data_IF_894006295357
#
_entry.id   IF_894006295357
#
_cell.length_a   1.000
_cell.length_b   1.000
_cell.length_c   1.000
_cell.angle_alpha   90.00
_cell.angle_beta   90.00
_cell.angle_gamma   90.00
#
_symmetry.space_group_name_H-M   'P 1'
#
loop_
_entity.id
_entity.type
_entity.pdbx_description
1 polymer ?
#
# COMPACT_ATOMS: atom_id res chain seq x y z
N UNK A 1 18.88 -16.85 -6.09
CA UNK A 1 19.34 -15.38 -5.42
C UNK A 1 18.36 -14.38 -6.07
N UNK A 2 18.14 -13.29 -4.88
CA UNK A 2 17.26 -12.82 -4.39
C UNK A 2 17.79 -10.97 -5.82
N UNK A 3 16.92 -10.89 -6.52
CA UNK A 3 17.27 -9.75 -7.31
C UNK A 3 16.39 -8.29 -7.04
N UNK A 4 15.10 -9.04 -6.37
CA UNK A 4 14.18 -7.57 -6.33
C UNK A 4 13.85 -7.81 -4.66
N UNK A 5 14.00 -6.69 -4.17
CA UNK A 5 13.08 -6.38 -3.11
C UNK A 5 11.78 -5.52 -2.96
N UNK A 6 11.09 -5.96 -2.67
CA UNK A 6 9.19 -5.38 -2.83
C UNK A 6 9.41 -4.64 -0.56
N UNK A 7 8.78 -3.32 -0.60
CA UNK A 7 8.90 -2.85 0.82
C UNK A 7 7.35 -2.42 0.70
N UNK A 8 6.99 -2.70 1.96
CA UNK A 8 5.35 -1.65 2.39
C UNK A 8 5.96 -0.08 2.82
N UNK A 9 5.69 0.41 3.24
CA UNK A 9 5.78 1.72 3.79
C UNK A 9 5.53 1.91 5.45
N UNK A 10 4.25 2.23 5.34
CA UNK A 10 3.48 2.45 7.21
C UNK A 10 4.21 1.14 8.10
N UNK A 11 4.67 1.49 8.89
CA UNK A 11 5.48 0.16 9.51
C UNK A 11 6.73 -0.52 9.43
N UNK A 12 7.01 -0.47 8.16
CA UNK A 12 7.73 -1.02 7.10
C UNK A 12 9.10 -0.33 7.07
N UNK A 13 9.05 0.67 6.04
CA UNK A 13 9.95 1.64 5.75
C UNK A 13 9.80 3.04 7.05
N UNK A 14 8.72 3.47 6.70
CA UNK A 14 8.45 4.48 8.04
C UNK A 14 8.14 3.72 9.21
N UNK A 15 9.04 4.50 10.39
CA UNK A 15 8.18 4.43 11.53
C UNK A 15 6.59 5.18 12.08
N UNK A 16 6.11 4.28 12.03
CA UNK A 16 4.46 5.27 13.02
C UNK A 16 4.73 6.14 14.47
N UNK A 17 6.18 5.99 14.65
CA UNK A 17 6.34 6.95 15.86
C UNK A 17 7.19 8.49 15.28
N UNK A 18 8.09 7.99 14.30
CA UNK A 18 8.63 9.72 13.86
C UNK A 18 8.51 9.58 12.42
N UNK A 19 7.27 9.31 11.98
CA UNK A 19 7.16 9.08 10.68
C UNK A 19 8.61 9.35 9.59
N UNK A 20 9.55 8.62 9.78
CA UNK A 20 10.78 8.99 9.22
C UNK A 20 11.29 7.10 9.03
N UNK A 21 12.40 7.22 8.13
CA UNK A 21 13.14 5.83 7.86
C UNK A 21 14.20 6.02 9.01
N UNK A 22 14.25 4.68 9.33
CA UNK A 22 15.36 4.42 10.04
C UNK A 22 16.58 4.16 8.93
N UNK A 23 17.37 5.36 10.20
CA UNK A 23 19.23 5.37 9.40
C UNK A 23 19.74 3.76 9.04
N UNK A 24 19.88 3.02 9.82
CA UNK A 24 19.66 1.09 9.42
C UNK A 24 19.05 1.32 8.13
N UNK A 25 17.41 1.27 7.75
CA UNK A 25 17.06 1.01 6.78
C UNK A 25 17.86 2.01 5.72
N UNK A 26 18.11 3.06 5.73
CA UNK A 26 18.83 3.54 4.77
C UNK A 26 20.01 2.98 3.94
N UNK A 27 21.00 2.47 5.05
CA UNK A 27 21.86 1.79 4.77
C UNK A 27 21.96 0.48 4.02
N UNK A 28 20.52 -0.38 4.58
CA UNK A 28 20.40 -1.68 3.87
C UNK A 28 19.99 -1.38 1.92
N UNK A 29 18.76 -0.47 2.12
CA UNK A 29 18.97 0.33 0.83
C UNK A 29 19.93 0.74 -0.24
N UNK A 30 21.30 1.35 0.44
CA UNK A 30 21.80 1.45 -0.28
C UNK A 30 22.84 -0.03 -0.52
N UNK A 31 22.76 -0.89 0.10
CA UNK A 31 23.75 -1.71 -0.10
C UNK A 31 23.04 -2.69 -0.97
N UNK A 32 21.67 -2.68 -1.00
CA UNK A 32 20.70 -3.86 -2.17
C UNK A 32 20.96 -2.86 -3.48
N UNK A 33 21.18 -1.93 -3.59
CA UNK A 33 21.15 -1.12 -4.88
C UNK A 33 23.12 -1.16 -5.50
N UNK A 34 23.99 -1.09 -4.00
CA UNK A 34 25.10 -1.06 -5.03
C UNK A 34 24.93 -2.96 -5.07
N UNK A 35 24.55 -3.99 -4.61
CA UNK A 35 24.62 -5.04 -5.34
C UNK A 35 23.40 -5.39 -6.70
N UNK A 36 23.07 -4.80 -7.29
CA UNK A 36 22.30 -4.40 -8.14
C UNK A 36 20.89 -5.02 -8.19
N UNK A 37 20.46 -4.78 -6.60
CA UNK A 37 19.36 -5.57 -5.88
C UNK A 37 18.22 -4.42 -6.67
N UNK A 38 17.00 -4.62 -7.37
CA UNK A 38 15.60 -3.85 -7.32
C UNK A 38 15.27 -3.51 -6.40
N UNK A 39 14.97 -2.26 -6.39
CA UNK A 39 14.15 -1.56 -4.79
C UNK A 39 12.80 -1.24 -5.09
N UNK A 40 11.79 -1.81 -5.01
CA UNK A 40 10.44 -1.45 -5.18
C UNK A 40 9.59 -0.82 -4.16
N UNK A 41 8.97 0.54 -3.84
CA UNK A 41 7.73 0.53 -2.96
C UNK A 41 6.44 -0.43 -3.35
N UNK A 42 5.89 -1.11 -2.76
CA UNK A 42 4.28 -1.11 -2.32
C UNK A 42 3.24 -1.09 -1.77
N UNK A 43 2.32 0.01 -1.68
CA UNK A 43 2.08 0.69 -0.56
C UNK A 43 0.81 0.91 -1.70
N UNK A 44 -0.36 1.08 -0.74
CA UNK A 44 -1.74 1.38 -0.28
C UNK A 44 -2.07 3.10 -0.15
N UNK A 45 -0.53 3.92 -0.29
CA UNK A 45 -0.51 5.53 -0.69
C UNK A 45 -0.46 5.79 -1.89
N UNK A 46 -1.07 6.78 -1.87
CA UNK A 46 -0.94 7.32 -4.51
C UNK A 46 0.90 7.88 -4.02
N UNK A 47 1.05 8.02 -5.57
CA UNK A 47 2.58 9.21 -5.33
C UNK A 47 2.20 11.01 -4.66
N UNK A 48 1.34 11.21 -4.39
CA UNK A 48 0.88 12.23 -3.88
C UNK A 48 1.29 12.46 -2.30
N UNK A 49 0.83 11.03 -2.10
CA UNK A 49 0.99 11.17 -0.13
C UNK A 49 2.34 10.58 0.39
N UNK A 50 3.16 9.96 -0.64
CA UNK A 50 4.64 9.72 -0.34
C UNK A 50 5.24 11.16 0.30
N UNK A 51 6.16 10.79 1.01
CA UNK A 51 6.88 11.84 1.75
C UNK A 51 8.18 12.12 0.76
N UNK A 52 8.84 12.93 0.58
CA UNK A 52 9.75 13.51 -0.48
C UNK A 52 11.24 12.19 0.08
N UNK A 53 10.91 11.49 1.03
CA UNK A 53 12.11 10.86 1.00
C UNK A 53 12.34 9.95 0.15
N UNK A 54 11.02 9.34 0.09
CA UNK A 54 10.52 8.06 -0.84
C UNK A 54 10.16 8.31 -1.99
N UNK A 55 9.95 9.25 -3.16
CA UNK A 55 9.75 9.80 -4.29
C UNK A 55 10.89 9.54 -4.96
N UNK A 56 12.35 9.18 -4.85
CA UNK A 56 12.86 8.99 -5.46
C UNK A 56 13.75 7.63 -5.02
N UNK A 57 14.50 7.58 -5.98
CA UNK A 57 15.65 6.18 -5.10
C UNK A 57 15.21 4.74 -5.10
N UNK A 58 14.09 4.42 -5.99
CA UNK A 58 13.42 3.22 -6.00
C UNK A 58 13.36 2.95 -7.38
N UNK A 59 13.83 1.53 -7.82
CA UNK A 59 13.62 1.42 -9.37
C UNK A 59 12.36 1.38 -9.71
N UNK A 60 11.15 0.89 -9.22
CA UNK A 60 9.85 1.44 -9.51
C UNK A 60 8.90 1.59 -8.01
N UNK A 61 7.65 1.91 -8.53
CA UNK A 61 6.12 2.70 -7.47
C UNK A 61 5.05 1.25 -7.27
N UNK A 62 5.08 0.58 -6.62
CA UNK A 62 3.19 -0.19 -6.67
C UNK A 62 2.55 0.80 -6.17
N UNK A 63 2.19 1.55 -6.43
CA UNK A 63 0.99 2.61 -5.70
C UNK A 63 -0.23 2.11 -5.52
N UNK A 64 -1.51 2.91 -4.49
CA UNK A 64 -2.90 2.79 -4.54
C UNK A 64 -3.26 0.55 -4.20
N UNK A 65 -2.64 0.20 -3.33
CA UNK A 65 -2.63 -1.10 -3.62
C UNK A 65 -1.68 -1.92 -4.88
N UNK A 66 -1.40 -1.47 -5.31
CA UNK A 66 -1.05 -1.99 -6.87
C UNK A 66 -2.01 -1.63 -8.42
N UNK A 67 -2.84 -0.61 -7.78
CA UNK A 67 -3.43 -0.22 -9.03
C UNK A 67 -2.85 0.92 -10.18
N UNK A 68 -1.53 1.71 -9.52
CA UNK A 68 -1.52 2.11 -10.54
C UNK A 68 0.40 1.79 -9.81
N UNK A 69 1.21 1.19 -11.26
CA UNK A 69 2.84 0.80 -10.53
C UNK A 69 3.20 1.62 -12.10
N UNK A 70 4.63 2.31 -11.73
CA UNK A 70 5.12 3.18 -12.27
C UNK A 70 6.60 2.77 -12.32
N UNK A 71 7.84 2.90 -13.04
CA UNK A 71 9.01 3.28 -13.14
C UNK A 71 9.25 4.38 -14.16
N UNK A 72 10.78 4.53 -14.25
CA UNK A 72 11.47 5.71 -15.05
C UNK A 72 10.89 5.78 -16.06
N UNK A 73 10.14 4.77 -16.93
CA UNK A 73 9.55 4.97 -18.42
C UNK A 73 8.06 5.61 -18.04
N UNK A 74 7.84 5.32 -17.33
CA UNK A 74 5.77 5.61 -16.92
C UNK A 74 5.27 5.00 -16.41
N UNK A 75 3.55 4.56 -16.36
CA UNK A 75 2.82 3.87 -15.73
C UNK A 75 3.56 2.49 -16.80
N UNK A 76 3.15 1.08 -15.97
CA UNK A 76 3.02 -0.15 -16.79
C UNK A 76 2.44 -1.12 -16.10
N UNK A 77 1.45 -0.42 -15.10
CA UNK A 77 -0.20 -1.12 -14.70
C UNK A 77 -0.69 -0.12 -14.68
N UNK A 78 -2.40 0.31 -14.86
CA UNK A 78 -3.21 0.82 -14.53
C UNK A 78 -4.47 0.64 -14.79
N UNK A 79 -5.04 0.45 -13.45
CA UNK A 79 -5.95 -0.15 -13.37
C UNK A 79 -7.09 0.65 -12.71
N UNK A 80 -8.17 1.41 -12.48
CA UNK A 80 -9.18 1.94 -11.98
C UNK A 80 -10.10 1.23 -11.43
N UNK A 81 -10.68 1.46 -10.68
CA UNK A 81 -11.93 1.11 -10.11
C UNK A 81 -12.82 1.41 -11.49
N UNK A 82 -13.70 -0.13 -11.45
CA UNK A 82 -14.57 0.29 -12.23
C UNK A 82 -15.90 1.20 -12.18
N UNK A 83 -16.42 1.75 -13.21
CA UNK A 83 -16.78 3.29 -12.96
C UNK A 83 -18.38 3.74 -12.43
N UNK A 84 -18.78 2.14 -12.54
CA UNK A 84 -20.43 1.63 -11.84
C UNK A 84 -20.11 1.67 -10.31
N UNK A 85 -19.65 0.57 -9.94
CA UNK A 85 -18.93 0.63 -8.82
C UNK A 85 -18.43 1.53 -7.89
N UNK A 86 -17.42 2.61 -8.84
CA UNK A 86 -16.99 4.16 -8.19
C UNK A 86 -18.04 4.88 -7.87
N UNK A 87 -18.74 5.22 -8.67
CA UNK A 87 -20.51 6.14 -8.75
C UNK A 87 -20.91 5.53 -7.43
N UNK A 88 -21.31 4.02 -7.44
CA UNK A 88 -22.15 4.02 -6.53
C UNK A 88 -21.91 4.10 -4.67
N UNK A 89 -20.17 3.92 -4.48
CA UNK A 89 -19.46 4.15 -3.39
C UNK A 89 -19.79 5.60 -3.33
N UNK A 90 -19.08 6.46 -4.12
CA UNK A 90 -19.31 7.92 -3.66
C UNK A 90 -20.81 8.44 -3.10
N UNK A 91 -21.90 7.75 -4.61
CA UNK A 91 -22.92 8.27 -4.12
C UNK A 91 -23.76 7.71 -2.92
N UNK A 92 -23.13 6.59 -2.37
CA UNK A 92 -23.73 6.28 -0.64
C UNK A 92 -23.03 7.12 0.30
N UNK A 93 -22.07 7.85 0.17
CA UNK A 93 -20.80 8.46 0.70
C UNK A 93 -21.28 10.12 1.08
N UNK A 94 -21.66 10.17 0.03
CA UNK A 94 -21.82 11.73 -0.29
C UNK A 94 -23.47 12.43 -0.31
N UNK A 95 -24.05 11.48 -1.01
CA UNK A 95 -25.84 11.43 -0.74
C UNK A 95 -26.69 10.76 -0.16
N UNK A 96 -26.16 9.58 0.48
CA UNK A 96 -26.68 9.17 1.45
C UNK A 96 -26.39 8.52 2.87
N UNK A 97 -25.45 9.57 3.12
CA UNK A 97 -23.95 9.68 4.03
C UNK A 97 -23.87 8.34 5.00
N UNK A 98 -23.82 7.35 4.18
CA UNK A 98 -23.76 5.92 4.74
C UNK A 98 -22.11 5.72 5.75
N UNK A 99 -21.79 6.01 5.16
CA UNK A 99 -20.17 6.16 5.38
C UNK A 99 -19.13 7.23 5.17
N UNK A 100 -18.30 7.79 5.90
CA UNK A 100 -17.06 8.57 4.76
C UNK A 100 -16.07 7.95 4.29
N UNK A 101 -15.42 7.97 2.95
CA UNK A 101 -14.38 7.76 2.20
C UNK A 101 -13.59 8.93 1.69
N UNK A 102 -12.17 8.65 1.98
CA UNK A 102 -11.14 8.54 1.08
C UNK A 102 -10.83 8.49 -0.68
N UNK A 103 -10.95 9.29 -1.39
CA UNK A 103 -11.16 8.97 -2.62
C UNK A 103 -9.40 9.26 -3.05
N UNK A 104 -9.11 8.41 -3.61
CA UNK A 104 -7.91 8.52 -4.39
C UNK A 104 -7.73 8.20 -5.56
N UNK A 105 -7.49 9.19 -6.62
CA UNK A 105 -6.76 9.71 -7.72
C UNK A 105 -5.54 9.57 -8.00
N UNK A 106 -5.26 9.55 -9.46
CA UNK A 106 -3.47 9.40 -9.60
C UNK A 106 -3.15 11.13 -9.06
N UNK A 107 -3.33 11.77 -9.09
CA UNK A 107 -3.26 13.43 -9.03
C UNK A 107 -3.98 14.23 -7.99
N UNK A 108 -4.85 13.50 -7.12
CA UNK A 108 -5.63 13.92 -6.24
C UNK A 108 -6.21 12.72 -5.13
N UNK A 109 -5.94 13.37 -3.56
CA UNK A 109 -6.61 12.65 -2.68
C UNK A 109 -7.39 13.02 -1.63
N UNK A 110 -8.52 13.03 -1.12
CA UNK A 110 -9.71 13.77 -0.64
C UNK A 110 -10.48 13.53 0.28
N UNK A 111 -10.89 13.50 0.90
CA UNK A 111 -12.43 13.26 1.90
C UNK A 111 -13.32 13.53 1.47
N UNK A 112 -14.49 12.74 1.81
CA UNK A 112 -16.01 13.41 1.55
C UNK A 112 -16.64 14.19 2.84
N UNK A 113 -15.42 13.92 4.16
CA UNK A 113 -15.90 14.27 5.34
C UNK A 113 -14.71 14.26 6.07
N UNK A 114 -14.32 15.33 6.93
CA UNK A 114 -13.62 15.67 8.08
C UNK A 114 -14.10 15.30 9.28
N UNK A 115 -14.78 13.38 9.64
CA UNK A 115 -14.79 13.17 10.87
C UNK A 115 -13.68 13.04 11.41
N UNK A 116 -13.91 12.83 12.55
CA UNK A 116 -13.29 12.58 13.47
C UNK A 116 -12.36 11.27 13.53
N UNK A 117 -12.56 10.40 12.94
CA UNK A 117 -12.38 8.85 12.76
C UNK A 117 -11.02 9.71 11.64
N UNK A 118 -11.63 10.08 10.68
CA UNK A 118 -10.76 10.35 8.98
C UNK A 118 -9.52 11.25 9.84
N UNK A 119 -9.53 12.15 11.27
CA UNK A 119 -8.66 12.95 11.61
C UNK A 119 -8.00 12.20 11.97
N UNK A 120 -8.14 11.27 13.23
CA UNK A 120 -7.47 10.36 13.78
C UNK A 120 -6.44 9.44 12.86
N UNK A 121 -7.10 8.78 11.67
CA UNK A 121 -6.05 8.18 10.72
C UNK A 121 -4.96 9.08 9.70
N UNK A 122 -5.50 10.38 9.62
CA UNK A 122 -4.80 11.56 8.90
C UNK A 122 -3.30 11.05 9.64
N UNK A 123 -3.38 11.52 11.27
CA UNK A 123 -2.73 12.20 12.70
C UNK A 123 -1.86 10.53 12.19
N UNK A 124 -2.39 9.49 12.39
CA UNK A 124 -1.56 8.27 12.40
C UNK A 124 -0.68 8.25 11.43
N UNK A 125 -0.94 8.47 9.86
CA UNK A 125 0.04 8.12 8.92
C UNK A 125 0.56 9.48 8.42
N UNK A 126 0.15 10.90 9.22
CA UNK A 126 0.98 11.74 9.00
C UNK A 126 0.72 13.12 7.54
N UNK A 127 -0.97 12.59 7.39
CA UNK A 127 -1.21 12.72 6.22
C UNK A 127 -2.92 13.90 6.14
N UNK A 128 -2.65 15.09 6.44
CA UNK A 128 -3.41 15.85 5.82
C UNK A 128 -4.35 16.20 5.23
N UNK A 129 -5.61 15.84 4.96
CA UNK A 129 -6.98 15.40 4.30
C UNK A 129 -7.82 16.79 4.16
N UNK A 130 -8.40 16.95 3.28
CA UNK A 130 -9.02 18.22 3.12
C UNK A 130 -10.42 17.39 2.25
N UNK A 131 -11.40 18.37 2.19
CA UNK A 131 -13.20 17.73 2.06
C UNK A 131 -13.10 18.53 0.28
N UNK A 132 -13.91 17.39 -0.09
CA UNK A 132 -14.05 17.56 -1.77
C UNK A 132 -15.51 17.36 -2.15
N UNK A 133 -15.64 17.96 -3.06
CA UNK A 133 -17.60 17.81 -3.45
C UNK A 133 -17.96 16.45 -4.33
N UNK A 134 -19.16 15.90 -4.18
CA UNK A 134 -19.33 15.18 -5.01
C UNK A 134 -19.02 14.81 -6.65
N UNK A 135 -19.22 16.35 -7.45
CA UNK A 135 -18.77 16.55 -8.77
C UNK A 135 -17.16 16.16 -8.95
N UNK A 136 -16.31 17.05 -8.20
CA UNK A 136 -15.09 16.41 -8.15
C UNK A 136 -14.69 15.19 -7.72
N UNK A 137 -15.29 14.05 -6.90
CA UNK A 137 -15.15 12.99 -6.81
C UNK A 137 -15.03 12.25 -8.15
N UNK A 138 -15.75 12.39 -8.83
CA UNK A 138 -16.62 11.71 -10.22
C UNK A 138 -15.86 12.55 -11.41
N UNK A 139 -14.81 13.52 -10.97
CA UNK A 139 -14.20 14.12 -12.28
C UNK A 139 -13.09 13.66 -12.89
N UNK A 140 -12.65 12.57 -12.28
CA UNK A 140 -11.66 11.23 -13.19
C UNK A 140 -11.93 10.00 -12.61
N UNK A 141 -11.09 9.10 -13.19
CA UNK A 141 -10.64 7.38 -12.58
C UNK A 141 -10.29 7.98 -10.96
N UNK A 142 -10.89 6.75 -10.25
CA UNK A 142 -10.97 6.16 -8.83
C UNK A 142 -9.82 5.15 -8.75
N UNK A 143 -9.14 4.99 -8.49
CA UNK A 143 -8.28 3.74 -8.23
C UNK A 143 -8.09 2.91 -6.85
N UNK A 144 -8.51 3.36 -6.08
CA UNK A 144 -8.68 3.14 -4.88
C UNK A 144 -9.81 4.15 -3.64
N UNK A 145 -10.15 3.52 -2.67
CA UNK A 145 -10.92 4.17 -1.89
C UNK A 145 -10.60 3.80 -0.48
N UNK A 146 -10.58 4.49 1.05
CA UNK A 146 -10.76 4.12 2.02
C UNK A 146 -12.24 4.54 2.57
N UNK A 147 -12.84 3.22 2.80
CA UNK A 147 -14.24 3.41 3.47
C UNK A 147 -14.11 3.02 4.53
N UNK A 148 -14.64 4.01 5.64
CA UNK A 148 -14.33 4.49 7.02
C UNK A 148 -15.41 3.79 7.77
N UNK A 149 -15.68 2.50 7.57
CA UNK A 149 -16.71 1.66 8.90
C UNK A 149 -15.65 0.76 9.41
N UNK A 150 -16.86 0.39 10.24
CA UNK A 150 -16.35 -0.54 11.41
C UNK A 150 -15.95 -2.61 10.84
N UNK A 151 -14.81 -3.17 11.41
CA UNK A 151 -14.91 -4.37 11.32
C UNK A 151 -16.21 -5.39 10.88
N UNK A 152 -16.46 -5.54 10.14
CA UNK A 152 -17.80 -7.07 9.36
C UNK A 152 -18.68 -5.70 9.15
N UNK A 153 -18.69 -4.53 8.81
CA UNK A 153 -19.64 -3.57 8.20
C UNK A 153 -19.50 -3.77 6.67
N UNK A 154 -18.21 -3.94 5.97
CA UNK A 154 -17.86 -4.15 4.61
C UNK A 154 -19.29 -4.28 3.61
N UNK A 155 -20.46 -4.93 4.37
CA UNK A 155 -21.44 -5.29 3.32
C UNK A 155 -22.32 -4.06 2.85
N UNK A 156 -21.84 -2.81 3.74
CA UNK A 156 -22.65 -1.55 3.58
C UNK A 156 -22.04 -1.43 2.10
N UNK A 157 -21.15 -1.37 1.38
CA UNK A 157 -20.71 -1.04 -0.01
C UNK A 157 -20.93 -2.18 -0.90
N UNK A 158 -20.56 -3.17 -0.18
CA UNK A 158 -20.10 -4.82 -1.05
C UNK A 158 -21.27 -5.52 -1.19
N UNK A 159 -22.59 -5.13 -1.10
CA UNK A 159 -23.66 -5.71 -1.48
C UNK A 159 -24.17 -4.88 -2.68
N UNK A 160 -23.99 -3.95 -2.85
CA UNK A 160 -24.13 -2.76 -4.13
C UNK A 160 -23.33 -2.85 -5.03
N UNK A 161 -22.17 -3.27 -5.03
CA UNK A 161 -20.73 -3.27 -6.02
C UNK A 161 -20.54 -4.37 -6.86
N UNK A 162 -19.73 -4.97 -7.89
CA UNK A 162 -19.53 -6.40 -8.14
C UNK A 162 -18.15 -6.36 -8.51
N UNK A 163 -17.02 -5.47 -8.37
CA UNK A 163 -16.35 -5.40 -8.88
C UNK A 163 -15.08 -5.16 -8.62
N UNK A 164 -15.52 -5.19 -7.13
CA UNK A 164 -14.30 -4.64 -5.64
C UNK A 164 -14.08 -5.52 -5.01
N UNK A 165 -13.16 -5.52 -4.28
CA UNK A 165 -13.39 -5.84 -2.38
C UNK A 165 -12.20 -5.00 -1.79
N UNK A 166 -12.74 -5.83 -0.26
CA UNK A 166 -11.97 -4.53 0.72
C UNK A 166 -11.00 -5.71 1.41
N UNK A 167 -9.87 -4.93 1.74
CA UNK A 167 -8.68 -5.30 2.69
C UNK A 167 -8.46 -4.81 3.55
N UNK A 168 -7.63 -4.39 5.16
CA UNK A 168 -7.72 -3.98 5.96
C UNK A 168 -6.06 -4.21 6.55
N UNK A 169 -5.72 -3.19 6.93
CA UNK A 169 -4.63 -2.63 7.79
C UNK A 169 -4.57 -2.03 9.10
N UNK A 170 -6.00 -1.28 9.72
CA UNK A 170 -6.47 -1.27 10.41
C UNK A 170 -7.74 -0.94 10.87
N UNK A 171 -8.22 -0.80 12.05
CA UNK A 171 -9.83 -0.98 12.28
C UNK A 171 -9.86 0.02 11.67
N UNK A 172 -9.78 1.22 11.59
CA UNK A 172 -10.26 2.67 11.31
C UNK A 172 -11.12 2.34 10.02
N UNK A 173 -10.41 1.80 9.75
CA UNK A 173 -11.05 1.74 8.16
C UNK A 173 -10.75 0.64 6.59
N UNK A 174 -11.23 0.72 5.73
CA UNK A 174 -10.61 -1.07 4.87
C UNK A 174 -10.42 0.14 3.60
N UNK A 175 -9.42 -0.66 3.07
CA UNK A 175 -9.02 -0.26 1.53
C UNK A 175 -9.69 -0.90 0.58
N UNK A 176 -10.60 0.16 -0.09
CA UNK A 176 -11.22 -0.89 -1.07
C UNK A 176 -10.60 -0.59 -3.06
N UNK A 177 -10.46 -1.66 -3.33
CA UNK A 177 -10.06 -1.98 -3.87
C UNK A 177 -10.53 -2.29 -5.22
N UNK A 178 -10.00 -3.00 -7.10
CA UNK A 178 -10.44 -3.73 -7.62
C UNK A 178 -10.80 -5.25 -7.56
N UNK A 179 -11.36 -5.87 -7.67
CA UNK A 179 -11.65 -7.37 -7.38
C UNK A 179 -9.95 -8.40 -7.74
N UNK A 180 -9.79 -7.76 -9.16
CA UNK A 180 -8.48 -7.97 -10.17
C UNK A 180 -7.36 -7.16 -9.49
N UNK A 181 -7.61 -6.60 -8.00
CA UNK A 181 -6.23 -5.67 -7.77
C UNK A 181 -5.65 -6.14 -6.21
N UNK A 182 -4.90 -4.92 -5.88
CA UNK A 182 -3.91 -5.57 -4.59
C UNK A 182 -2.79 -5.55 -4.68
N UNK A 183 -1.26 -6.12 -3.93
CA UNK A 183 -0.33 -5.74 -4.01
C UNK A 183 0.39 -6.74 -4.66
N UNK A 184 -0.51 -8.22 -4.81
CA UNK A 184 0.07 -8.79 -5.36
C UNK A 184 -0.13 -8.93 -6.88
N UNK A 185 -0.94 -8.25 -7.32
CA UNK A 185 -1.06 -7.84 -8.90
C UNK A 185 -0.26 -6.66 -9.29
N UNK A 186 0.06 -5.89 -8.52
CA UNK A 186 1.31 -4.83 -8.30
C UNK A 186 2.91 -5.87 -8.66
N UNK A 187 2.65 -6.41 -7.97
CA UNK A 187 4.17 -7.56 -7.56
C UNK A 187 4.93 -8.33 -9.21
N UNK A 188 3.65 -8.75 -9.41
CA UNK A 188 3.34 -9.44 -10.73
C UNK A 188 4.10 -9.07 -11.78
N UNK A 189 3.40 -7.95 -11.73
CA UNK A 189 3.49 -6.99 -13.57
C UNK A 189 4.63 -6.39 -13.02
N UNK A 190 5.29 -6.34 -11.82
CA UNK A 190 6.82 -5.28 -11.65
C UNK A 190 7.93 -6.54 -11.84
N UNK A 191 7.58 -7.87 -11.60
CA UNK A 191 8.77 -9.10 -11.77
C UNK A 191 8.72 -8.99 -13.28
N UNK A 192 7.31 -9.32 -14.26
CA UNK A 192 7.36 -9.30 -15.42
C UNK A 192 7.84 -8.47 -16.07
N UNK A 193 7.84 -6.96 -15.35
CA UNK A 193 8.74 -5.90 -16.23
C UNK A 193 10.05 -5.99 -16.02
N UNK A 194 10.46 -6.31 -15.27
CA UNK A 194 11.89 -6.62 -14.53
C UNK A 194 12.38 -7.92 -15.40
N UNK A 195 11.41 -8.88 -15.94
CA UNK A 195 12.02 -10.34 -16.27
C UNK A 195 12.69 -11.15 -14.83
N UNK A 196 11.93 -11.27 -13.84
CA UNK A 196 12.32 -11.71 -12.69
C UNK A 196 11.40 -12.78 -12.54
N UNK A 197 11.48 -13.80 -11.84
CA UNK A 197 10.54 -15.44 -11.28
C UNK A 197 10.18 -14.12 -9.65
N UNK A 198 8.97 -14.90 -9.21
CA UNK A 198 8.76 -15.17 -7.56
C UNK A 198 10.05 -15.33 -7.04
N UNK A 199 10.68 -16.51 -6.91
CA UNK A 199 11.73 -16.86 -6.29
C UNK A 199 12.98 -16.17 -6.74
N UNK A 200 12.93 -15.20 -7.17
CA UNK A 200 14.02 -13.93 -7.08
C UNK A 200 13.62 -12.92 -6.51
N UNK A 201 12.58 -12.85 -5.59
CA UNK A 201 12.49 -12.03 -4.73
C UNK A 201 11.66 -11.61 -3.44
N UNK A 202 12.13 -10.71 -2.95
CA UNK A 202 11.65 -10.95 -1.39
C UNK A 202 10.50 -10.06 -1.00
N UNK A 203 9.96 -9.90 -0.64
CA UNK A 203 9.14 -8.44 0.02
C UNK A 203 8.76 -8.29 2.07
N UNK A 204 9.05 -6.93 2.01
CA UNK A 204 8.33 -7.00 3.60
C UNK A 204 6.96 -6.04 3.97
N UNK A 205 6.73 -6.70 4.85
CA UNK A 205 5.66 -5.77 5.26
C UNK A 205 4.98 -5.94 6.68
N UNK A 206 3.98 -5.54 6.77
CA UNK A 206 3.43 -5.66 8.35
C UNK A 206 2.16 -6.04 8.54
N UNK A 207 1.23 -5.50 7.34
CA UNK A 207 -0.01 -5.62 7.21
C UNK A 207 -1.25 -6.57 6.36
N UNK A 208 -2.14 -6.23 7.07
CA UNK A 208 -2.36 -7.34 5.92
C UNK A 208 -2.86 -7.21 4.99
N UNK A 209 -3.03 -6.36 3.96
CA UNK A 209 -2.81 -6.09 2.46
C UNK A 209 -1.37 -6.65 2.16
N UNK A 210 -0.84 -6.72 2.89
CA UNK A 210 0.83 -7.15 2.47
C UNK A 210 0.60 -8.60 2.20
N UNK A 211 -0.29 -9.80 2.99
CA UNK A 211 -0.40 -10.72 2.59
C UNK A 211 -0.26 -11.16 1.40
N UNK A 212 -0.85 -10.07 0.63
CA UNK A 212 -1.17 -10.83 -0.91
C UNK A 212 0.06 -10.71 -2.00
N UNK A 213 0.79 -9.59 -1.09
CA UNK A 213 2.31 -9.36 -1.75
C UNK A 213 3.21 -10.52 -0.99
N UNK A 214 3.03 -11.21 0.02
CA UNK A 214 4.12 -12.11 0.24
C UNK A 214 3.83 -13.41 -0.22
N UNK A 215 2.32 -13.49 -1.07
CA UNK A 215 1.86 -14.80 -1.69
C UNK A 215 3.00 -14.41 -3.12
N UNK A 216 2.93 -13.48 -3.54
CA UNK A 216 3.55 -13.65 -4.90
C UNK A 216 4.75 -13.46 -5.25
N UNK A 217 5.68 -13.63 -3.95
CA UNK A 217 7.31 -13.45 -3.42
C UNK A 217 7.78 -15.39 -3.37
N UNK A 218 9.13 -15.27 -3.57
CA UNK A 218 9.85 -16.38 -3.08
C UNK A 218 9.99 -16.49 -1.37
N UNK A 219 10.23 -15.16 -1.06
CA UNK A 219 10.47 -14.90 0.22
C UNK A 219 9.82 -13.62 1.01
N UNK A 220 9.28 -13.75 1.69
CA UNK A 220 8.53 -12.94 2.18
C UNK A 220 9.18 -12.73 3.75
N UNK A 221 9.11 -11.59 4.51
CA UNK A 221 9.30 -11.22 5.51
C UNK A 221 8.73 -10.17 6.62
N UNK A 222 8.02 -10.77 7.52
CA UNK A 222 7.00 -9.74 8.35
C UNK A 222 7.52 -9.16 9.59
N UNK A 223 7.41 -7.62 9.68
CA UNK A 223 8.25 -7.17 10.70
C UNK A 223 8.16 -7.36 12.02
N UNK A 224 8.62 -7.17 12.86
CA UNK A 224 8.38 -7.08 14.62
C UNK A 224 6.84 -6.82 15.19
N UNK A 225 6.71 -5.62 14.09
CA UNK A 225 5.43 -4.56 14.46
C UNK A 225 3.93 -5.06 14.10
N UNK A 226 4.46 -6.04 12.84
CA UNK A 226 3.33 -6.65 12.09
C UNK A 226 1.85 -7.39 13.29
N UNK A 227 1.13 -7.25 12.45
CA UNK A 227 -0.14 -8.33 13.13
C UNK A 227 0.08 -9.86 13.15
N UNK A 228 -0.01 -10.33 14.17
CA UNK A 228 -0.15 -12.09 14.35
C UNK A 228 -0.07 -12.55 13.10
N UNK A 229 -1.58 -12.02 12.68
CA UNK A 229 -1.74 -13.18 11.25
C UNK A 229 -0.77 -12.90 10.00
N UNK A 230 -0.11 -11.82 10.03
CA UNK A 230 0.78 -11.47 9.12
C UNK A 230 2.16 -12.14 9.50
N UNK A 231 2.39 -11.93 10.47
CA UNK A 231 4.14 -12.80 11.28
C UNK A 231 3.58 -14.34 10.76
N UNK A 232 2.47 -15.23 10.82
CA UNK A 232 2.01 -16.56 10.94
C UNK A 232 2.43 -17.07 9.51
N UNK A 233 2.00 -15.64 8.50
CA UNK A 233 2.10 -16.11 6.74
C UNK A 233 3.09 -16.11 6.17
N UNK A 234 4.37 -15.23 6.97
CA UNK A 234 5.79 -14.88 5.93
C UNK A 234 6.38 -15.60 6.66
N UNK A 235 7.56 -15.84 5.60
CA UNK A 235 8.57 -16.90 5.56
C UNK A 235 9.27 -16.80 7.07
N UNK A 236 9.62 -15.35 7.17
CA UNK A 236 10.15 -15.45 8.51
C UNK A 236 9.42 -13.83 9.44
N UNK A 237 9.81 -13.72 10.83
CA UNK A 237 10.00 -12.54 11.19
C UNK A 237 10.95 -12.07 11.67
N UNK A 238 11.01 -10.87 11.33
CA UNK A 238 12.43 -9.58 11.58
C UNK A 238 12.09 -9.04 12.95
N UNK A 239 12.84 -7.91 13.12
CA UNK A 239 12.66 -7.03 14.28
C UNK A 239 11.65 -5.81 13.71
N UNK A 240 11.41 -5.26 15.04
CA UNK A 240 10.19 -4.15 14.75
C UNK A 240 11.03 -3.10 13.57
N UNK A 241 10.25 -1.96 13.24
CA UNK A 241 10.44 -0.94 12.30
C UNK A 241 11.41 -0.25 12.96
N UNK A 242 11.47 0.12 14.15
CA UNK A 242 12.07 1.27 14.89
C UNK A 242 13.40 -0.02 15.87
N UNK A 243 13.47 -1.57 15.77
CA UNK A 243 14.79 -2.00 15.80
C UNK A 243 15.71 -2.24 15.03
N UNK A 244 15.90 -1.72 13.86
CA UNK A 244 16.45 -2.48 12.86
C UNK A 244 15.96 -2.99 11.97
N UNK A 245 14.79 -3.50 12.12
CA UNK A 245 14.54 -4.72 11.09
C UNK A 245 14.71 -5.11 9.58
N UNK A 246 14.46 -4.44 9.10
CA UNK A 246 15.10 -4.68 7.40
C UNK A 246 16.33 -4.80 7.60
N UNK A 247 17.41 -3.94 7.97
CA UNK A 247 19.03 -4.39 7.86
C UNK A 247 18.74 -5.82 8.85
N UNK A 248 18.50 -6.41 9.86
CA UNK A 248 18.50 -7.43 10.19
C UNK A 248 18.08 -8.45 9.32
N UNK A 249 17.15 -8.34 8.87
CA UNK A 249 16.47 -9.33 7.76
C UNK A 249 17.32 -9.07 6.33
N UNK A 250 17.80 -7.98 6.33
CA UNK A 250 18.86 -8.08 4.64
C UNK A 250 19.97 -8.79 5.17
N UNK A 251 20.47 -8.46 6.23
CA UNK A 251 21.87 -9.30 6.82
C UNK A 251 21.47 -11.01 7.05
N UNK A 252 20.30 -10.98 7.40
CA UNK A 252 20.15 -12.79 8.01
C UNK A 252 19.88 -13.63 6.03
N UNK A 253 19.35 -12.68 5.06
CA UNK A 253 19.44 -13.19 3.96
C UNK A 253 20.20 -13.50 3.05
N UNK A 254 21.70 -12.65 3.62
CA UNK A 254 23.18 -12.50 3.11
C UNK A 254 22.81 -11.43 2.04
N UNK A 255 21.72 -10.41 2.10
CA UNK A 255 21.50 -9.29 1.03
C UNK A 255 23.03 -8.27 1.70
N UNK A 256 23.44 -8.30 2.69
CA UNK A 256 24.26 -7.38 3.08
C UNK A 256 25.71 -7.70 3.11
#
# INVERSE_FOLDING_TARGET
MIKAAFFDIDGTLLSFTTHAMPESTKRALRALRERGIKTVISTGRSMLELVDELKNGFDAYITLNGQLCLDESGAYRDVPVDAEDARTIVEHAYREHRYDILVQQPEASFVSRLSERVRTVGDKVGIQYHEESYEKALSAPIYQFCVFVDPGEEHVFLNYTHNVKATRWTELFCDVVPREGGKAYGVAATLKRFGLEPEEAVAFGDGENDLSMFEAVGTSVAMGNAWDSVKERATFVTNDVDDDGIYHACRRLGLL
#
